data_IF_200024485702
#
_entry.id   IF_200024485702
#
_cell.length_a   1.000
_cell.length_b   1.000
_cell.length_c   1.000
_cell.angle_alpha   90.00
_cell.angle_beta   90.00
_cell.angle_gamma   90.00
#
_symmetry.space_group_name_H-M   'P 1'
#
loop_
_entity.id
_entity.type
_entity.pdbx_description
1 polymer ?
#
# COMPACT_ATOMS: atom_id res chain seq x y z
N UNK A 1 27.71 36.88 -56.97
CA UNK A 1 27.67 36.55 -55.35
C UNK A 1 26.47 36.56 -54.67
N UNK A 2 25.40 35.59 -54.85
CA UNK A 2 24.02 35.90 -54.54
C UNK A 2 24.17 34.95 -52.94
N UNK A 3 23.56 35.30 -52.37
CA UNK A 3 23.44 35.37 -50.50
C UNK A 3 22.08 34.40 -50.90
N UNK A 4 22.11 32.86 -50.30
CA UNK A 4 21.44 32.09 -50.27
C UNK A 4 20.91 32.58 -48.75
N UNK A 5 19.35 31.85 -48.42
CA UNK A 5 18.58 32.44 -47.16
C UNK A 5 18.61 31.32 -46.87
N UNK A 6 19.03 31.09 -44.96
CA UNK A 6 19.10 30.29 -44.40
C UNK A 6 17.56 30.06 -44.12
N UNK A 7 17.18 28.97 -44.53
CA UNK A 7 15.68 28.53 -44.27
C UNK A 7 15.87 27.96 -42.58
N UNK A 8 15.80 28.16 -41.32
CA UNK A 8 15.52 27.96 -40.24
C UNK A 8 14.52 27.44 -40.06
N UNK A 9 14.23 26.44 -39.99
CA UNK A 9 12.83 25.17 -39.54
C UNK A 9 12.41 26.18 -38.16
N UNK A 10 11.88 26.81 -37.57
CA UNK A 10 11.16 27.25 -36.25
C UNK A 10 10.05 26.61 -36.36
N UNK A 11 10.21 25.53 -35.90
CA UNK A 11 9.21 24.36 -34.83
C UNK A 11 8.70 24.95 -34.20
N UNK A 12 7.14 25.42 -33.98
CA UNK A 12 5.93 26.20 -33.68
C UNK A 12 5.47 25.63 -32.35
N UNK A 13 5.93 26.88 -31.15
CA UNK A 13 5.37 26.48 -29.97
C UNK A 13 4.06 25.55 -29.81
N UNK A 14 2.83 26.04 -30.17
CA UNK A 14 1.92 25.83 -30.33
C UNK A 14 1.36 24.16 -30.93
N UNK A 15 2.44 23.78 -31.70
CA UNK A 15 2.37 22.40 -32.07
C UNK A 15 2.08 21.50 -31.12
N UNK A 16 3.45 21.83 -30.18
CA UNK A 16 4.20 20.54 -28.54
C UNK A 16 2.62 20.96 -27.67
N UNK A 17 2.25 21.90 -27.39
CA UNK A 17 1.68 22.37 -26.65
C UNK A 17 0.06 21.85 -26.92
N UNK A 18 -0.31 21.27 -28.34
CA UNK A 18 -1.70 20.63 -28.34
C UNK A 18 -1.01 19.35 -28.33
N UNK A 19 -0.45 18.71 -28.67
CA UNK A 19 0.38 17.38 -28.80
C UNK A 19 0.33 17.13 -27.08
N UNK A 20 0.77 17.54 -26.25
CA UNK A 20 0.50 17.20 -24.64
C UNK A 20 0.09 17.08 -24.18
N UNK A 21 -0.88 18.16 -24.34
CA UNK A 21 -2.46 18.37 -23.65
C UNK A 21 -3.55 16.78 -23.93
N UNK A 22 -2.92 16.40 -25.82
CA UNK A 22 -4.09 15.32 -25.85
C UNK A 22 -3.39 14.13 -25.09
N UNK A 23 -1.80 14.07 -25.19
CA UNK A 23 -1.50 12.64 -24.39
C UNK A 23 -1.50 12.75 -23.08
N UNK A 24 -2.28 14.09 -22.52
CA UNK A 24 -2.25 14.10 -20.66
C UNK A 24 -3.70 13.70 -20.45
N UNK A 25 -4.63 14.00 -21.35
CA UNK A 25 -6.22 13.93 -21.38
C UNK A 25 -5.96 12.26 -21.47
N UNK A 26 -5.22 11.54 -22.53
CA UNK A 26 -5.38 10.18 -22.81
C UNK A 26 -4.41 9.45 -20.90
N UNK A 27 -3.67 9.79 -20.76
CA UNK A 27 -2.92 9.63 -19.60
C UNK A 27 -4.19 9.65 -18.19
N UNK A 28 -5.07 10.92 -18.07
CA UNK A 28 -6.09 10.89 -17.43
C UNK A 28 -7.25 9.33 -17.33
N UNK A 29 -7.15 9.23 -18.60
CA UNK A 29 -8.36 8.27 -19.17
C UNK A 29 -8.11 7.09 -18.51
N UNK A 30 -6.70 6.75 -19.05
CA UNK A 30 -6.18 5.42 -18.52
C UNK A 30 -6.08 5.27 -17.00
N UNK A 31 -5.80 6.52 -16.70
CA UNK A 31 -5.87 5.83 -14.76
C UNK A 31 -7.02 5.87 -14.50
N UNK A 32 -8.28 6.52 -14.92
CA UNK A 32 -9.85 6.60 -14.89
C UNK A 32 -10.11 4.80 -15.12
N UNK A 33 -9.69 4.43 -16.23
CA UNK A 33 -9.76 2.84 -16.36
C UNK A 33 -9.52 1.97 -15.72
N UNK A 34 -7.94 2.24 -15.13
CA UNK A 34 -7.02 1.49 -14.48
C UNK A 34 -8.15 1.66 -12.95
N UNK A 35 -8.66 2.18 -12.56
CA UNK A 35 -10.09 2.34 -11.05
C UNK A 35 -11.06 1.81 -11.39
N UNK A 36 -11.05 1.89 -12.47
CA UNK A 36 -12.67 0.80 -12.90
C UNK A 36 -12.60 -0.96 -13.29
N UNK A 37 -11.22 -0.77 -13.05
CA UNK A 37 -10.07 -2.53 -13.15
C UNK A 37 -10.27 -3.49 -14.55
N UNK A 38 -10.12 -2.16 -15.66
CA UNK A 38 -10.51 -2.30 -16.88
C UNK A 38 -8.41 -2.13 -17.44
N UNK A 39 -7.72 -2.94 -16.96
CA UNK A 39 -6.37 -3.00 -17.51
C UNK A 39 -5.94 -3.09 -19.15
N UNK A 40 -6.86 -3.66 -19.74
CA UNK A 40 -6.45 -3.82 -20.82
C UNK A 40 -6.85 -2.63 -21.94
N UNK A 41 -7.60 -1.91 -21.69
CA UNK A 41 -8.63 -0.62 -22.11
C UNK A 41 -7.25 0.60 -21.96
N UNK A 42 -6.84 0.33 -20.21
CA UNK A 42 -5.98 0.94 -19.83
C UNK A 42 -4.56 1.45 -20.69
N UNK A 43 -4.24 0.06 -21.46
CA UNK A 43 -3.14 -0.29 -21.97
C UNK A 43 -3.28 0.19 -23.15
N UNK A 44 -4.00 0.08 -23.66
CA UNK A 44 -4.35 1.28 -25.14
C UNK A 44 -4.82 2.51 -25.11
N UNK A 45 -5.29 3.10 -24.43
CA UNK A 45 -5.08 4.26 -23.87
C UNK A 45 -3.67 4.97 -23.61
N UNK A 46 -2.78 4.09 -22.60
CA UNK A 46 -1.65 4.49 -22.36
C UNK A 46 -0.17 4.24 -23.61
N UNK A 47 -1.04 3.20 -24.68
CA UNK A 47 -0.23 3.02 -26.09
C UNK A 47 -0.47 4.52 -27.19
N UNK A 48 -1.70 4.93 -27.13
CA UNK A 48 -1.90 6.16 -27.74
C UNK A 48 -1.55 7.06 -27.38
N UNK A 49 -1.56 7.95 -26.06
CA UNK A 49 -0.81 8.74 -24.89
C UNK A 49 0.43 8.74 -25.65
N UNK A 50 1.55 7.53 -25.77
CA UNK A 50 2.88 7.32 -25.70
C UNK A 50 3.01 7.46 -27.26
N UNK A 51 2.26 7.50 -28.42
CA UNK A 51 2.40 7.96 -29.64
C UNK A 51 2.03 9.24 -29.83
N UNK A 52 1.53 10.01 -28.79
CA UNK A 52 1.03 11.42 -29.06
C UNK A 52 2.58 12.07 -28.28
N UNK A 53 3.01 11.76 -27.41
CA UNK A 53 3.90 12.28 -26.78
C UNK A 53 5.11 10.94 -26.49
N UNK A 54 6.16 10.48 -27.02
CA UNK A 54 7.34 9.61 -27.29
C UNK A 54 7.84 9.71 -25.98
N UNK A 55 8.50 10.83 -25.67
CA UNK A 55 9.38 11.25 -24.67
C UNK A 55 8.70 11.21 -23.05
N UNK A 56 7.56 11.14 -23.06
CA UNK A 56 7.06 11.79 -21.53
C UNK A 56 7.08 10.09 -20.57
N UNK A 57 8.35 10.37 -19.84
CA UNK A 57 8.75 9.43 -18.59
C UNK A 57 7.31 8.88 -17.85
N UNK A 58 6.57 9.73 -17.59
CA UNK A 58 5.17 8.80 -16.99
C UNK A 58 4.40 8.00 -17.75
N UNK A 59 4.17 8.68 -19.06
CA UNK A 59 3.66 7.75 -19.81
C UNK A 59 4.29 6.22 -19.59
N UNK A 60 5.80 6.21 -20.38
CA UNK A 60 6.78 5.28 -19.97
C UNK A 60 6.58 4.27 -18.68
N UNK A 61 6.62 5.06 -17.78
CA UNK A 61 6.54 4.58 -16.30
C UNK A 61 4.70 3.69 -16.03
N UNK A 62 3.81 4.36 -16.71
CA UNK A 62 2.77 3.42 -16.51
C UNK A 62 2.37 2.41 -17.06
N UNK A 63 2.84 2.09 -18.50
CA UNK A 63 2.86 1.42 -19.31
C UNK A 63 3.83 -0.05 -18.82
N UNK A 64 4.59 0.49 -18.18
CA UNK A 64 5.17 -0.57 -17.41
C UNK A 64 4.91 -1.35 -16.18
N UNK A 65 3.95 -0.38 -15.19
CA UNK A 65 3.52 -0.89 -14.19
C UNK A 65 2.20 -1.57 -14.90
N UNK A 66 1.42 -0.83 -15.84
CA UNK A 66 0.51 -2.02 -16.33
C UNK A 66 0.66 -3.48 -16.94
N UNK A 67 1.72 -3.14 -17.44
CA UNK A 67 1.88 -4.59 -18.55
C UNK A 67 2.15 -5.40 -17.00
N UNK A 68 2.96 -5.33 -15.74
CA UNK A 68 3.25 -5.68 -15.18
C UNK A 68 2.18 -6.38 -14.24
N UNK A 69 1.05 -5.64 -14.24
CA UNK A 69 -0.58 -5.91 -13.58
C UNK A 69 -1.16 -7.03 -14.51
N UNK A 70 -0.86 -6.54 -15.93
CA UNK A 70 -1.70 -8.17 -16.55
C UNK A 70 -0.76 -9.06 -16.91
N UNK A 71 0.10 -9.35 -16.28
CA UNK A 71 0.65 -10.37 -16.47
C UNK A 71 0.58 -11.57 -15.13
N UNK A 72 1.02 -10.46 -14.14
CA UNK A 72 0.57 -11.36 -12.60
C UNK A 72 -0.89 -11.54 -12.79
N UNK A 73 -1.53 -10.49 -13.06
CA UNK A 73 -3.14 -11.26 -12.98
C UNK A 73 -3.84 -12.11 -13.38
N UNK A 74 -3.22 -12.75 -14.99
CA UNK A 74 -3.39 -13.58 -15.73
C UNK A 74 -4.13 -15.07 -14.68
N UNK A 75 -3.44 -15.22 -13.35
CA UNK A 75 -3.57 -16.30 -12.93
C UNK A 75 -4.60 -16.34 -11.89
N UNK A 76 -5.24 -15.26 -12.13
CA UNK A 76 -6.25 -15.03 -10.94
C UNK A 76 -7.67 -15.77 -11.82
N UNK A 77 -7.84 -15.62 -13.40
CA UNK A 77 -8.99 -16.70 -13.78
C UNK A 77 -8.99 -18.19 -13.21
N UNK A 78 -8.21 -18.72 -13.07
CA UNK A 78 -7.63 -19.88 -12.12
C UNK A 78 -7.91 -20.70 -11.37
N UNK A 79 -8.11 -19.71 -10.62
CA UNK A 79 -8.60 -19.98 -8.78
C UNK A 79 -10.10 -19.53 -9.03
N UNK A 80 -10.20 -20.64 -8.02
CA UNK A 80 -11.86 -20.88 -8.07
C UNK A 80 -12.70 -20.10 -6.60
N UNK A 81 -11.94 -19.93 -5.37
CA UNK A 81 -12.51 -19.34 -4.56
C UNK A 81 -12.35 -17.90 -4.92
N UNK A 82 -13.38 -16.98 -4.44
CA UNK A 82 -12.92 -15.60 -4.03
C UNK A 82 -12.11 -15.16 -3.75
N UNK A 83 -11.94 -16.06 -2.17
CA UNK A 83 -11.40 -15.86 -1.27
C UNK A 83 -9.42 -15.34 -1.63
N UNK A 84 -9.15 -16.90 -2.27
CA UNK A 84 -8.29 -17.14 -2.90
C UNK A 84 -8.59 -15.73 -4.09
N UNK A 85 -9.04 -15.44 -4.79
CA UNK A 85 -8.53 -14.33 -5.74
C UNK A 85 -8.34 -12.94 -5.25
N UNK A 86 -8.90 -12.40 -4.16
CA UNK A 86 -8.38 -11.03 -3.52
C UNK A 86 -6.81 -11.16 -2.37
N UNK A 87 -7.27 -12.10 -1.66
CA UNK A 87 -6.24 -12.93 -1.29
C UNK A 87 -4.85 -12.17 -2.40
N UNK A 88 -4.86 -12.92 -3.67
CA UNK A 88 -3.52 -13.35 -4.49
C UNK A 88 -3.47 -12.15 -4.74
N UNK A 89 -4.29 -11.31 -4.93
CA UNK A 89 -4.64 -9.89 -5.72
C UNK A 89 -3.68 -8.62 -4.44
N UNK A 90 -3.97 -8.70 -3.24
CA UNK A 90 -2.87 -8.55 -2.44
C UNK A 90 -1.85 -8.70 -2.32
N UNK A 91 -1.50 -10.16 -2.33
CA UNK A 91 -0.15 -11.06 -2.19
C UNK A 91 0.83 -10.25 -3.42
N UNK A 92 0.18 -9.96 -4.46
CA UNK A 92 0.64 -9.39 -5.98
C UNK A 92 0.98 -7.93 -5.07
N UNK A 93 0.36 -7.52 -4.74
CA UNK A 93 0.94 -5.72 -4.49
C UNK A 93 1.81 -5.97 -3.83
N UNK A 94 1.98 -6.82 -2.80
CA UNK A 94 3.36 -6.90 -2.10
C UNK A 94 4.59 -6.92 -2.95
N UNK A 95 4.80 -7.48 -3.67
CA UNK A 95 5.75 -8.02 -5.29
C UNK A 95 5.20 -6.91 -6.18
N UNK A 96 4.85 -5.96 -6.18
CA UNK A 96 4.55 -4.57 -6.99
C UNK A 96 5.74 -3.67 -6.28
N UNK A 97 5.38 -3.82 -4.93
CA UNK A 97 6.83 -2.83 -4.61
C UNK A 97 8.08 -3.26 -4.74
N UNK A 98 8.25 -4.65 -4.73
CA UNK A 98 9.55 -4.77 -4.75
C UNK A 98 9.78 -4.31 -6.66
N UNK A 99 9.39 -4.71 -7.25
CA UNK A 99 8.98 -4.41 -8.96
C UNK A 99 9.01 -2.37 -8.61
N UNK A 100 8.72 -1.77 -8.20
CA UNK A 100 8.68 -0.10 -8.04
C UNK A 100 10.05 0.49 -7.47
N UNK A 101 10.32 -0.57 -6.81
CA UNK A 101 12.00 -0.49 -6.40
C UNK A 101 12.83 -0.78 -7.56
N UNK A 102 12.93 -0.79 -8.40
CA UNK A 102 13.78 -1.09 -9.64
C UNK A 102 13.44 -0.44 -11.17
N UNK A 103 12.00 0.65 -10.14
CA UNK A 103 12.13 1.84 -11.54
C UNK A 103 12.36 3.19 -11.08
N UNK A 104 13.45 4.32 -11.49
CA UNK A 104 13.68 5.20 -11.20
C UNK A 104 13.07 6.46 -10.66
N UNK A 105 11.97 6.34 -11.60
CA UNK A 105 10.78 7.40 -10.60
C UNK A 105 9.49 6.65 -10.13
N UNK A 106 8.80 7.28 -8.82
CA UNK A 106 7.53 6.97 -8.79
C UNK A 106 6.49 8.67 -9.40
N UNK A 107 4.99 8.01 -9.84
CA UNK A 107 4.57 8.53 -10.16
C UNK A 107 3.26 8.39 -9.19
N UNK A 108 3.20 9.72 -8.64
CA UNK A 108 1.88 9.41 -7.68
C UNK A 108 0.32 8.75 -8.31
N UNK A 109 -0.12 9.75 -9.37
CA UNK A 109 -1.24 8.81 -9.85
C UNK A 109 -1.02 8.20 -10.27
N UNK A 110 -0.09 7.93 -11.07
CA UNK A 110 -0.29 6.18 -10.96
C UNK A 110 -0.13 4.79 -10.37
N UNK A 111 0.54 5.48 -9.44
CA UNK A 111 0.55 4.45 -7.66
C UNK A 111 -1.12 4.64 -7.29
N UNK A 112 -1.45 5.54 -7.22
CA UNK A 112 -2.54 5.67 -6.74
C UNK A 112 -4.05 4.84 -7.45
N UNK A 113 -3.63 5.23 -8.80
CA UNK A 113 -4.57 4.29 -9.79
C UNK A 113 -4.84 2.75 -9.43
N UNK A 114 -3.44 2.34 -9.76
CA UNK A 114 -2.83 1.03 -9.52
C UNK A 114 -3.74 0.55 -8.01
N UNK A 115 -3.48 1.32 -7.01
CA UNK A 115 -3.62 0.92 -5.37
C UNK A 115 -5.17 0.65 -5.56
N UNK A 116 -5.58 1.18 -6.31
CA UNK A 116 -7.58 1.76 -6.26
C UNK A 116 -8.13 0.54 -6.72
N UNK A 117 -7.08 0.40 -8.12
CA UNK A 117 -7.33 -1.16 -9.00
C UNK A 117 -7.43 -2.45 -8.05
N UNK A 118 -6.00 -2.43 -7.45
CA UNK A 118 -6.03 -3.91 -6.58
C UNK A 118 -6.53 -4.07 -5.55
N UNK A 119 -7.13 -3.05 -4.73
CA UNK A 119 -8.10 -2.90 -3.10
C UNK A 119 -9.32 -3.16 -3.98
N UNK A 120 -10.07 -2.34 -4.86
CA UNK A 120 -11.16 -2.39 -5.33
C UNK A 120 -11.35 -3.71 -5.84
N UNK A 121 -10.56 -4.17 -6.63
CA UNK A 121 -10.92 -6.03 -7.12
C UNK A 121 -11.00 -6.83 -5.69
N UNK A 122 -9.78 -6.83 -5.38
CA UNK A 122 -9.86 -7.51 -3.90
C UNK A 122 -10.89 -7.18 -2.95
N UNK A 123 -11.83 -6.16 -2.57
CA UNK A 123 -12.58 -5.73 -2.13
C UNK A 123 -14.14 -6.59 -3.04
N UNK A 124 -14.25 -6.53 -4.20
CA UNK A 124 -15.24 -7.15 -4.50
C UNK A 124 -15.36 -8.74 -4.45
N UNK A 125 -14.42 -8.94 -4.50
CA UNK A 125 -14.37 -10.70 -4.26
C UNK A 125 -14.54 -11.00 -2.96
N UNK A 126 -14.37 -10.07 -1.40
CA UNK A 126 -14.35 -10.54 -0.85
C UNK A 126 -16.11 -10.18 -0.02
N UNK A 127 -16.58 -8.99 -0.62
CA UNK A 127 -18.07 -8.76 0.07
C UNK A 127 -18.67 -9.51 -0.39
N UNK A 128 -18.60 -10.45 -1.77
CA UNK A 128 -19.61 -12.02 -1.95
C UNK A 128 -19.26 -12.77 -0.77
N UNK A 129 -18.14 -12.43 -0.11
CA UNK A 129 -18.01 -13.88 1.35
C UNK A 129 -18.51 -13.48 2.50
N UNK A 130 -18.58 -12.38 2.55
CA UNK A 130 -19.41 -11.47 3.84
C UNK A 130 -20.62 -11.53 3.49
N UNK A 131 -21.53 -11.80 2.56
CA UNK A 131 -22.69 -12.01 2.71
C UNK A 131 -23.36 -12.82 3.14
N UNK A 132 -22.08 -13.96 3.29
CA UNK A 132 -22.54 -15.77 3.93
C UNK A 132 -22.26 -15.54 5.54
N UNK A 133 -23.67 -15.32 6.24
CA UNK A 133 -23.37 -15.55 7.78
C UNK A 133 -22.50 -16.29 8.14
N UNK A 134 -21.93 -17.34 7.93
CA UNK A 134 -20.73 -18.21 8.34
C UNK A 134 -19.27 -17.68 8.33
N UNK A 135 -19.23 -16.62 7.29
CA UNK A 135 -17.70 -16.29 6.62
C UNK A 135 -17.49 -14.39 7.57
N UNK A 136 -19.07 -14.08 8.17
CA UNK A 136 -19.19 -12.24 8.73
C UNK A 136 -18.44 -12.23 9.68
N UNK A 137 -17.74 -13.47 10.97
CA UNK A 137 -17.33 -13.63 12.19
C UNK A 137 -15.88 -14.32 11.58
N UNK A 138 -15.15 -14.22 10.26
CA UNK A 138 -13.83 -14.83 9.96
C UNK A 138 -12.95 -13.57 9.88
N UNK A 139 -11.71 -13.80 11.35
CA UNK A 139 -10.91 -12.54 11.39
C UNK A 139 -10.29 -12.55 10.21
N UNK A 140 -9.68 -13.43 9.27
CA UNK A 140 -8.63 -13.04 8.32
C UNK A 140 -9.61 -12.42 7.25
N UNK A 141 -10.66 -12.97 6.77
CA UNK A 141 -11.16 -12.24 6.30
C UNK A 141 -11.62 -10.75 6.62
N UNK A 142 -12.00 -10.18 7.85
CA UNK A 142 -11.82 -8.92 8.11
C UNK A 142 -10.63 -8.25 7.99
N UNK A 143 -9.94 -8.83 8.45
CA UNK A 143 -8.25 -8.12 8.30
C UNK A 143 -8.20 -8.05 6.78
N UNK A 144 -8.41 -8.52 5.80
CA UNK A 144 -8.38 -8.49 4.27
C UNK A 144 -9.35 -7.06 3.79
N UNK A 145 -10.47 -7.77 4.25
CA UNK A 145 -11.90 -6.36 4.53
C UNK A 145 -11.22 -4.83 4.46
N UNK A 146 -11.20 -4.75 5.84
CA UNK A 146 -10.15 -3.98 6.52
C UNK A 146 -8.69 -3.08 5.93
N UNK A 147 -7.97 -3.87 5.37
CA UNK A 147 -7.25 -3.81 4.19
C UNK A 147 -7.42 -2.87 3.18
N UNK A 148 -8.47 -3.47 2.34
CA UNK A 148 -8.99 -2.55 1.03
C UNK A 148 -9.72 -1.96 1.04
N UNK A 149 -10.45 -1.25 2.26
CA UNK A 149 -11.01 0.05 2.71
C UNK A 149 -9.80 0.78 3.07
N UNK A 150 -8.58 0.39 4.08
CA UNK A 150 -7.82 1.35 4.12
C UNK A 150 -6.87 1.68 3.39
N UNK A 151 -6.59 0.66 2.49
CA UNK A 151 -6.36 0.97 0.47
C UNK A 151 -7.21 2.21 -0.42
N UNK A 152 -8.11 1.65 0.02
CA UNK A 152 -9.05 2.85 -0.76
C UNK A 152 -9.18 3.91 -0.04
N UNK A 153 -8.61 4.68 0.88
CA UNK A 153 -9.01 5.59 1.78
C UNK A 153 -10.31 5.75 2.45
N UNK A 154 -11.12 4.36 2.53
CA UNK A 154 -12.00 4.72 3.63
C UNK A 154 -11.96 4.35 5.08
N UNK A 155 -11.47 5.25 5.77
CA UNK A 155 -10.54 4.19 7.00
C UNK A 155 -11.08 4.18 8.29
N UNK A 156 -12.94 4.81 8.13
CA UNK A 156 -14.00 4.96 9.13
C UNK A 156 -14.29 3.46 8.78
N UNK A 157 -14.71 2.78 8.06
CA UNK A 157 -14.53 1.11 7.28
C UNK A 157 -13.72 0.43 7.79
N UNK A 158 -12.87 0.79 7.36
CA UNK A 158 -11.46 -0.14 7.34
C UNK A 158 -11.34 -0.69 9.05
N UNK A 159 -11.60 0.92 9.77
CA UNK A 159 -11.33 0.67 11.27
C UNK A 159 -12.36 -0.47 12.32
N UNK A 160 -13.41 -0.19 11.29
CA UNK A 160 -14.83 -0.77 11.86
C UNK A 160 -14.94 -2.67 11.64
N UNK A 161 -14.23 -2.75 10.65
CA UNK A 161 -13.82 -4.10 10.40
C UNK A 161 -12.61 -4.45 10.90
N UNK A 162 -11.97 -4.07 11.04
CA UNK A 162 -10.49 -4.36 11.89
C UNK A 162 -10.17 -4.17 13.39
N UNK A 163 -11.55 -3.54 13.56
CA UNK A 163 -12.08 -3.90 15.09
C UNK A 163 -12.34 -4.99 15.21
N UNK A 164 -13.46 -5.08 14.45
CA UNK A 164 -14.11 -6.87 14.91
C UNK A 164 -13.69 -7.82 14.50
N UNK A 165 -12.54 -7.44 13.66
CA UNK A 165 -11.83 -8.68 14.00
C UNK A 165 -10.16 -8.53 14.89
N UNK A 166 -10.32 -7.68 15.70
CA UNK A 166 -9.66 -7.71 16.77
C UNK A 166 -10.49 -7.92 17.86
N UNK A 167 -11.32 -7.58 18.15
CA UNK A 167 -12.39 -8.26 19.15
C UNK A 167 -12.62 -9.73 19.18
N UNK A 168 -12.41 -10.37 18.14
CA UNK A 168 -12.34 -12.07 17.74
C UNK A 168 -10.79 -12.30 18.21
N UNK A 169 -10.09 -11.89 17.78
CA UNK A 169 -8.40 -12.21 17.87
C UNK A 169 -7.46 -10.73 18.88
N UNK A 170 -8.08 -11.10 19.99
CA UNK A 170 -7.24 -9.89 21.03
C UNK A 170 -6.22 -9.68 21.00
N UNK A 171 -5.24 -10.64 20.71
CA UNK A 171 -3.68 -10.82 20.97
C UNK A 171 -3.02 -11.14 19.62
N UNK A 172 -3.54 -10.34 18.48
CA UNK A 172 -3.00 -10.83 17.61
C UNK A 172 -2.08 -9.15 17.01
N UNK A 173 -0.74 -9.45 16.71
CA UNK A 173 -0.27 -8.40 16.45
C UNK A 173 -0.48 -8.13 14.86
N UNK A 174 -0.36 -8.69 13.87
CA UNK A 174 -0.87 -7.95 12.91
C UNK A 174 -1.98 -7.09 13.09
N UNK A 175 -3.15 -7.51 13.17
CA UNK A 175 -4.46 -7.14 14.04
C UNK A 175 -4.27 -5.45 14.42
N UNK A 176 -3.29 -5.50 15.49
CA UNK A 176 -3.27 -4.66 16.61
C UNK A 176 -2.42 -3.50 15.38
N UNK A 177 -1.57 -4.05 14.70
CA UNK A 177 -0.85 -2.80 14.00
C UNK A 177 -1.53 -2.24 13.01
N UNK A 178 -2.66 -3.14 12.39
CA UNK A 178 -3.61 -2.24 11.04
C UNK A 178 -4.52 -1.65 12.39
N UNK A 179 -5.18 -2.14 13.17
CA UNK A 179 -6.05 -0.66 13.74
C UNK A 179 -5.46 0.23 14.25
N UNK A 180 -3.78 0.34 14.94
CA UNK A 180 -3.01 1.24 15.09
C UNK A 180 -2.78 2.06 14.17
N UNK A 181 -2.40 1.91 12.46
CA UNK A 181 -2.45 2.16 11.98
C UNK A 181 -3.32 3.51 11.16
N UNK A 182 -4.48 2.54 10.87
CA UNK A 182 -5.60 3.56 10.92
C UNK A 182 -6.25 4.25 11.90
N UNK A 183 -6.30 3.97 13.10
CA UNK A 183 -5.76 5.28 14.05
C UNK A 183 -5.24 6.69 13.62
N UNK A 184 -4.03 5.76 12.85
CA UNK A 184 -2.79 6.62 13.22
C UNK A 184 -3.38 8.12 11.66
N UNK A 185 -3.66 7.12 10.73
CA UNK A 185 -4.73 7.52 9.34
C UNK A 185 -5.69 8.36 9.84
N UNK A 186 -6.30 8.86 11.46
CA UNK A 186 -7.76 9.46 11.42
C UNK A 186 -6.97 10.36 12.30
N UNK A 187 -5.70 10.49 12.62
CA UNK A 187 -5.04 11.39 13.47
C UNK A 187 -5.16 11.09 15.25
N UNK A 188 -6.19 9.92 15.23
CA UNK A 188 -5.93 9.39 16.52
C UNK A 188 -4.93 8.76 17.52
N UNK A 189 -3.82 9.80 17.09
CA UNK A 189 -2.33 9.87 18.02
C UNK A 189 -1.93 8.87 18.77
N UNK A 190 -2.95 9.40 19.89
CA UNK A 190 -2.38 8.41 21.27
C UNK A 190 -2.94 6.94 21.23
N UNK A 191 -3.98 6.55 20.69
CA UNK A 191 -4.71 5.35 20.47
C UNK A 191 -3.81 4.74 19.46
N UNK A 192 -3.45 5.21 18.33
CA UNK A 192 -2.47 4.67 17.69
C UNK A 192 -0.99 4.05 18.11
N UNK A 193 -0.20 5.00 18.72
CA UNK A 193 0.75 4.97 19.68
C UNK A 193 1.02 3.59 20.88
N UNK A 194 -0.32 3.33 21.45
CA UNK A 194 -0.29 2.67 22.37
C UNK A 194 -0.90 1.33 21.70
N UNK A 195 -1.01 1.14 20.77
CA UNK A 195 -1.53 -0.22 20.01
C UNK A 195 -0.56 -0.58 19.11
N UNK A 196 0.17 0.31 18.56
CA UNK A 196 1.59 -0.24 17.94
C UNK A 196 2.73 -0.33 18.73
N UNK A 197 2.61 -0.25 19.66
CA UNK A 197 3.70 -0.28 21.46
C UNK A 197 3.15 -2.01 21.23
N UNK A 198 1.65 -2.06 21.61
CA UNK A 198 1.32 -3.67 21.94
C UNK A 198 1.29 -4.73 20.71
N UNK A 199 1.47 -4.69 19.77
CA UNK A 199 1.68 -5.17 18.74
C UNK A 199 3.01 -5.25 18.56
N UNK A 200 3.79 -4.53 19.09
CA UNK A 200 5.39 -4.82 18.61
C UNK A 200 5.87 -5.72 20.00
N UNK A 201 5.35 -5.66 21.00
CA UNK A 201 5.14 -6.67 22.28
C UNK A 201 4.72 -7.73 21.86
N UNK A 202 4.17 -8.30 21.28
CA UNK A 202 3.33 -9.34 21.24
C UNK A 202 4.40 -10.27 20.44
N UNK A 203 4.00 -9.82 19.07
CA UNK A 203 5.23 -10.42 18.06
C UNK A 203 5.29 -9.85 16.74
N UNK A 204 6.75 -8.96 17.08
CA UNK A 204 7.23 -7.92 15.60
C UNK A 204 7.32 -8.37 14.62
N UNK A 205 7.41 -10.20 14.46
CA UNK A 205 7.65 -10.90 13.04
C UNK A 205 6.47 -10.71 12.27
N UNK A 206 5.62 -10.86 13.26
CA UNK A 206 4.12 -10.77 12.08
C UNK A 206 3.83 -9.61 11.96
N UNK A 207 4.07 -8.17 11.87
CA UNK A 207 3.43 -7.07 11.41
C UNK A 207 4.05 -6.44 10.23
N UNK A 208 3.36 -6.84 9.06
CA UNK A 208 4.13 -6.55 7.71
C UNK A 208 4.00 -4.93 7.37
N UNK A 209 5.04 -4.59 7.69
CA UNK A 209 5.32 -2.87 7.56
C UNK A 209 4.88 -2.18 6.05
N UNK A 210 5.45 -3.27 4.88
CA UNK A 210 4.76 -3.05 3.65
C UNK A 210 2.84 -2.48 3.79
N UNK A 211 2.29 -2.76 4.59
CA UNK A 211 0.71 -2.50 4.72
C UNK A 211 0.58 -1.04 5.45
N UNK A 212 1.62 -0.92 6.09
CA UNK A 212 2.06 0.23 6.96
C UNK A 212 1.72 1.52 6.16
N UNK A 213 0.87 2.28 6.33
CA UNK A 213 0.33 3.63 5.86
C UNK A 213 0.58 5.04 6.66
N UNK A 214 0.47 5.06 7.61
CA UNK A 214 1.04 6.03 8.71
C UNK A 214 1.95 6.66 8.79
N UNK A 215 2.24 8.26 8.69
CA UNK A 215 3.42 8.71 8.68
C UNK A 215 4.26 8.31 10.25
N UNK A 216 3.24 7.80 11.22
CA UNK A 216 4.11 7.26 12.49
C UNK A 216 4.88 6.69 12.64
N UNK A 217 4.67 5.29 12.15
CA UNK A 217 5.07 4.08 11.89
C UNK A 217 6.22 4.30 10.87
N UNK A 218 5.94 4.70 9.48
CA UNK A 218 7.08 4.94 8.39
C UNK A 218 7.76 5.26 8.92
N UNK A 219 7.95 6.61 9.07
CA UNK A 219 9.12 7.94 9.70
C UNK A 219 9.81 6.77 10.87
N UNK A 220 9.18 5.99 11.57
CA UNK A 220 10.35 4.81 12.80
C UNK A 220 10.76 4.03 12.00
N UNK A 221 10.10 3.22 11.02
CA UNK A 221 10.85 2.50 9.67
C UNK A 221 12.23 3.04 9.72
N UNK A 222 11.99 4.27 8.87
CA UNK A 222 13.08 5.05 8.30
C UNK A 222 14.02 5.14 8.76
N UNK A 223 13.90 5.68 9.99
CA UNK A 223 14.92 6.25 11.37
C UNK A 223 15.84 4.90 11.45
N UNK A 224 15.00 3.48 11.73
CA UNK A 224 15.61 2.17 12.10
C UNK A 224 16.13 1.80 10.62
N UNK A 225 16.01 1.86 9.94
CA UNK A 225 16.13 1.43 8.27
C UNK A 225 17.90 2.11 8.38
N UNK A 226 17.94 3.61 8.77
CA UNK A 226 18.58 4.63 8.20
C UNK A 226 20.32 4.04 9.15
N UNK A 227 19.39 3.80 9.91
CA UNK A 227 20.94 2.99 11.19
C UNK A 227 21.46 1.60 10.44
N UNK A 228 20.80 0.81 9.89
CA UNK A 228 21.52 -0.43 9.21
C UNK A 228 21.07 -1.39 9.29
N UNK A 229 19.84 -1.25 10.19
CA UNK A 229 19.03 -2.43 10.46
C UNK A 229 18.16 -2.56 9.19
N UNK A 230 18.07 -4.32 8.90
CA UNK A 230 17.44 -4.88 7.74
C UNK A 230 16.32 -5.99 8.32
N UNK A 231 15.36 -6.45 7.16
CA UNK A 231 14.34 -7.34 7.24
C UNK A 231 14.09 -7.99 9.02
N UNK A 232 14.15 -9.10 9.61
CA UNK A 232 13.73 -8.88 10.41
C UNK A 232 14.31 -8.71 11.79
N UNK A 233 15.37 -8.03 11.82
CA UNK A 233 16.36 -7.23 12.43
C UNK A 233 15.53 -5.61 12.41
N UNK A 234 14.92 -5.17 11.64
CA UNK A 234 14.29 -3.85 11.50
C UNK A 234 13.01 -4.13 12.43
N UNK A 235 12.51 -5.34 12.62
CA UNK A 235 11.04 -5.56 13.63
C UNK A 235 11.48 -5.40 14.65
N UNK A 236 12.51 -6.22 14.98
CA UNK A 236 13.17 -6.13 16.22
C UNK A 236 13.58 -4.84 16.70
N UNK A 237 13.93 -3.99 15.98
CA UNK A 237 15.04 -2.99 16.84
C UNK A 237 13.38 -1.37 16.60
N UNK A 238 12.37 -1.78 15.71
CA UNK A 238 11.71 -0.88 15.69
C UNK A 238 10.60 -0.18 17.30
N UNK A 239 10.60 -1.49 18.48
CA UNK A 239 10.07 -0.89 19.46
C UNK A 239 10.91 -0.10 20.31
N UNK A 240 12.90 -0.40 19.96
CA UNK A 240 13.36 -0.19 21.15
C UNK A 240 13.83 1.53 20.84
N UNK A 241 13.36 1.70 19.08
CA UNK A 241 13.71 3.06 18.78
C UNK A 241 12.28 3.69 18.73
N UNK A 242 11.37 3.18 19.11
CA UNK A 242 10.04 3.92 19.18
C UNK A 242 10.11 4.00 20.48
N UNK A 243 10.56 3.40 21.48
CA UNK A 243 10.48 4.32 22.83
C UNK A 243 11.95 5.71 23.38
N UNK A 244 12.91 5.11 22.29
CA UNK A 244 13.95 6.00 22.58
C UNK A 244 13.33 7.33 21.93
N UNK A 245 12.46 7.90 20.85
CA UNK A 245 12.13 8.36 20.06
C UNK A 245 10.81 9.10 20.44
N UNK A 246 10.27 8.64 21.85
CA UNK A 246 8.94 8.70 22.35
C UNK A 246 7.65 8.52 21.66
N UNK A 247 7.66 7.85 20.90
CA UNK A 247 6.57 7.26 19.52
C UNK A 247 5.85 6.10 20.58
N UNK A 248 6.20 5.48 21.67
CA UNK A 248 5.81 4.34 22.29
C UNK A 248 6.29 4.50 23.52
N UNK A 249 6.48 5.51 23.88
CA UNK A 249 6.08 6.21 25.85
C UNK A 249 5.06 6.13 26.52
N UNK A 250 3.88 5.72 25.54
CA UNK A 250 2.42 5.79 26.37
C UNK A 250 2.56 5.32 27.53
N UNK A 251 2.94 5.04 28.73
CA UNK A 251 2.92 4.68 29.81
C UNK A 251 1.50 3.47 30.00
N UNK A 252 2.10 2.35 30.42
CA UNK A 252 0.90 1.20 30.49
C UNK A 252 1.68 0.54 32.03
N UNK A 253 0.87 0.14 32.74
CA UNK A 253 0.93 -0.91 33.60
C UNK A 253 0.92 -2.62 33.12
N UNK A 254 1.96 -3.18 33.28
CA UNK A 254 2.22 -4.60 33.47
C UNK A 254 1.68 -5.20 33.51
N UNK A 255 0.52 -6.62 32.66
CA UNK A 255 -0.14 -7.40 32.94
C UNK A 255 0.64 -8.00 34.08
N UNK A 256 0.03 -8.63 35.08
CA UNK A 256 0.93 -9.84 36.19
C UNK A 256 1.80 -10.93 35.23
N UNK A 257 1.63 -11.50 34.18
CA UNK A 257 1.89 -12.52 33.64
C UNK A 257 3.75 -11.80 33.09
N UNK A 258 3.24 -10.52 32.51
CA UNK A 258 4.27 -10.00 31.79
C UNK A 258 5.03 -9.04 33.05
N UNK A 259 4.97 -9.17 33.97
CA UNK A 259 5.99 -8.88 35.54
C UNK A 259 6.47 -9.66 35.77
N UNK A 260 6.03 -11.09 35.65
CA UNK A 260 6.42 -11.65 36.24
C UNK A 260 7.49 -12.39 34.86
N UNK A 261 7.49 -12.59 33.86
CA UNK A 261 8.38 -12.73 32.85
C UNK A 261 9.28 -12.08 33.00
N UNK A 262 9.38 -10.73 33.03
CA UNK A 262 10.26 -9.63 33.40
C UNK A 262 11.44 -9.56 34.39
N UNK A 263 10.61 -10.08 35.41
CA UNK A 263 11.38 -10.91 36.79
C UNK A 263 12.09 -11.59 36.00
N UNK A 264 11.50 -12.69 35.50
CA UNK A 264 12.89 -14.03 35.07
C UNK A 264 13.58 -13.89 34.41
N UNK A 265 13.68 -12.77 33.41
CA UNK A 265 14.59 -12.42 32.61
C UNK A 265 15.62 -11.92 32.86
N UNK A 266 15.36 -10.68 34.04
CA UNK A 266 16.42 -10.00 35.45
C UNK A 266 17.15 -11.08 36.06
N UNK A 267 16.80 -12.15 36.74
CA UNK A 267 17.26 -13.21 37.54
C UNK A 267 18.15 -13.52 36.81
N UNK A 268 18.06 -14.53 35.45
CA UNK A 268 18.82 -15.20 34.41
C UNK A 268 20.33 -14.08 33.63
N UNK A 269 20.30 -12.93 33.93
CA UNK A 269 21.31 -12.00 33.53
C UNK A 269 22.02 -12.14 34.61
#
# INVERSE_FOLDING_TARGET
MENEPNTAQTSLPGALSEASRGSDELLKMAYAKLKDSSLDAALSLLEQALDHDFDNDEIKHALKCVHWWIEHTRRIDDLRNPYEKGAFLISQFKQYFVFLGQLNNAYEQCQYAIRFFVYSKALYFFEGLLSNPANQHDPGLLLLVGRCFKGLGNFDEALKYLEEALRIKREDAELLAEVADVNALLSQTKTAKALFREAFFIDPQKIDLRFMESALILKLRDIVSELGYRNEELLEWIPVYGYLQGVFSVKRELKQVEAGRLKQSIFLI
#
